data_IF_131712183139
#
_entry.id   IF_131712183139
#
_cell.length_a   1.000
_cell.length_b   1.000
_cell.length_c   1.000
_cell.angle_alpha   90.00
_cell.angle_beta   90.00
_cell.angle_gamma   90.00
#
_symmetry.space_group_name_H-M   'P 1'
#
loop_
_entity.id
_entity.type
_entity.pdbx_description
1 polymer ?
#
# COMPACT_ATOMS: atom_id res chain seq x y z
N UNK A 1 -24.46 -31.96 9.47
CA UNK A 1 -22.64 -31.62 9.55
C UNK A 1 -22.53 -30.60 9.73
N UNK A 2 -21.70 -30.59 10.89
CA UNK A 2 -21.59 -29.50 11.93
C UNK A 2 -21.12 -27.75 11.39
N UNK A 3 -21.78 -26.94 11.73
CA UNK A 3 -21.84 -25.28 11.57
C UNK A 3 -20.34 -24.86 12.17
N UNK A 4 -19.83 -25.62 12.92
CA UNK A 4 -18.61 -25.33 13.40
C UNK A 4 -17.08 -25.61 13.44
N UNK A 5 -17.16 -26.71 12.26
CA UNK A 5 -15.94 -26.99 11.93
C UNK A 5 -14.84 -26.42 11.24
N UNK A 6 -15.15 -24.98 11.05
CA UNK A 6 -14.65 -24.03 9.91
C UNK A 6 -13.55 -22.70 10.85
N UNK A 7 -13.79 -23.16 11.89
CA UNK A 7 -13.45 -21.46 12.50
C UNK A 7 -11.93 -21.69 12.75
N UNK A 8 -10.67 -22.76 12.98
CA UNK A 8 -9.81 -22.67 12.60
C UNK A 8 -9.54 -22.32 11.14
N UNK A 9 -10.04 -22.83 9.98
CA UNK A 9 -9.64 -22.36 8.97
C UNK A 9 -10.47 -20.86 8.40
N UNK A 10 -11.21 -20.55 9.03
CA UNK A 10 -11.63 -18.87 9.12
C UNK A 10 -10.32 -17.64 9.50
N UNK A 11 -9.67 -18.55 10.59
CA UNK A 11 -8.97 -17.40 11.40
C UNK A 11 -7.87 -17.62 10.29
N UNK A 12 -7.17 -18.54 9.57
CA UNK A 12 -6.30 -18.65 8.87
C UNK A 12 -6.67 -17.59 7.59
N UNK A 13 -7.82 -17.81 7.06
CA UNK A 13 -8.00 -17.00 5.77
C UNK A 13 -7.97 -16.45 6.31
N UNK A 14 -8.45 -15.06 7.30
CA UNK A 14 -8.46 -13.98 7.86
C UNK A 14 -6.86 -13.50 7.84
N UNK A 15 -5.84 -13.92 7.75
CA UNK A 15 -4.34 -13.89 8.23
C UNK A 15 -4.08 -13.32 6.95
N UNK A 16 -4.61 -13.83 5.64
CA UNK A 16 -4.24 -13.06 4.47
C UNK A 16 -5.07 -11.82 3.87
N UNK A 17 -4.06 -10.95 3.51
CA UNK A 17 -4.61 -9.41 3.41
C UNK A 17 -5.48 -9.22 2.38
N UNK A 18 -5.36 -10.28 1.23
CA UNK A 18 -6.22 -10.45 0.04
C UNK A 18 -7.71 -10.76 0.33
N UNK A 19 -8.02 -11.33 1.34
CA UNK A 19 -9.21 -12.06 2.14
C UNK A 19 -10.13 -11.19 3.22
N UNK A 20 -9.28 -10.15 3.29
CA UNK A 20 -9.31 -8.88 4.36
C UNK A 20 -11.35 -8.31 3.68
N UNK A 21 -11.51 -8.40 2.19
CA UNK A 21 -12.80 -7.73 1.35
C UNK A 21 -13.56 -8.99 1.46
N UNK A 22 -13.33 -10.15 1.67
CA UNK A 22 -14.53 -11.08 1.61
C UNK A 22 -15.65 -11.17 2.22
N UNK A 23 -16.63 -11.41 1.85
CA UNK A 23 -17.77 -11.68 2.97
C UNK A 23 -18.02 -12.76 4.06
N UNK A 24 -18.47 -12.88 4.56
CA UNK A 24 -18.22 -14.46 5.52
C UNK A 24 -19.01 -15.52 5.21
N UNK A 25 -19.84 -15.56 4.10
CA UNK A 25 -20.31 -16.32 3.50
C UNK A 25 -19.21 -16.92 2.56
N UNK A 26 -18.36 -15.96 1.36
CA UNK A 26 -17.16 -16.41 0.64
C UNK A 26 -15.92 -16.93 1.57
N UNK A 27 -15.72 -16.58 2.71
CA UNK A 27 -14.98 -16.55 3.42
C UNK A 27 -14.85 -18.46 4.18
N UNK A 28 -16.65 -18.76 4.63
CA UNK A 28 -16.79 -20.00 4.87
C UNK A 28 -16.71 -21.23 3.65
N UNK A 29 -17.41 -20.85 2.59
CA UNK A 29 -17.18 -21.62 1.19
C UNK A 29 -15.48 -21.51 0.49
N UNK A 30 -14.42 -21.06 0.79
CA UNK A 30 -13.39 -21.14 0.82
C UNK A 30 -12.88 -21.80 1.98
N UNK A 31 -13.19 -21.75 3.48
CA UNK A 31 -13.00 -22.83 4.30
C UNK A 31 -13.16 -23.95 3.98
N UNK A 32 -14.58 -24.29 3.65
CA UNK A 32 -15.00 -25.45 3.26
C UNK A 32 -14.07 -26.03 1.33
N UNK A 33 -13.05 -24.97 0.79
CA UNK A 33 -12.33 -25.54 -0.23
C UNK A 33 -11.17 -25.49 -0.31
N UNK A 34 -10.55 -25.49 1.46
CA UNK A 34 -8.70 -25.60 1.65
C UNK A 34 -8.58 -27.36 1.72
N UNK A 35 -7.80 -27.39 0.55
CA UNK A 35 -7.06 -28.92 1.08
C UNK A 35 -5.71 -28.36 1.90
N UNK A 36 -5.36 -29.56 2.83
CA UNK A 36 -4.44 -30.05 3.48
C UNK A 36 -3.49 -30.50 3.03
N UNK A 37 -2.42 -30.29 2.70
CA UNK A 37 -1.22 -30.93 2.00
C UNK A 37 0.35 -30.90 3.36
N UNK A 38 1.12 -32.09 2.96
CA UNK A 38 2.07 -32.33 3.84
C UNK A 38 2.97 -32.53 2.86
N UNK A 39 4.15 -32.19 3.47
CA UNK A 39 5.40 -31.95 2.91
C UNK A 39 7.17 -32.48 3.51
N UNK A 40 7.44 -33.19 3.31
CA UNK A 40 9.10 -34.05 4.15
C UNK A 40 10.00 -32.74 3.96
N UNK A 41 11.07 -33.12 5.05
CA UNK A 41 12.07 -31.92 4.99
C UNK A 41 12.76 -32.02 3.97
N UNK A 42 13.18 -31.06 2.75
CA UNK A 42 14.09 -30.12 1.34
C UNK A 42 12.96 -30.69 0.53
N UNK A 43 11.94 -31.08 0.50
CA UNK A 43 10.75 -31.18 -0.74
C UNK A 43 10.41 -30.16 -1.28
N UNK A 44 10.47 -30.33 -2.51
CA UNK A 44 10.38 -29.18 -3.13
C UNK A 44 8.33 -28.77 -3.13
N UNK A 45 8.14 -27.75 -3.05
CA UNK A 45 6.39 -27.44 -2.71
C UNK A 45 6.15 -26.35 -4.29
N UNK A 46 6.75 -25.75 -4.74
CA UNK A 46 6.70 -25.42 -5.98
C UNK A 46 7.70 -25.05 -7.08
N UNK A 47 8.31 -25.41 -8.18
CA UNK A 47 8.75 -25.78 -8.83
C UNK A 47 8.85 -24.10 -9.67
N UNK A 48 10.12 -23.20 -9.85
CA UNK A 48 10.07 -22.08 -10.96
C UNK A 48 9.48 -22.33 -11.99
N UNK A 49 9.71 -23.72 -13.02
CA UNK A 49 9.16 -24.52 -14.36
C UNK A 49 7.45 -24.65 -13.98
N UNK A 50 7.06 -24.70 -12.85
CA UNK A 50 5.47 -24.90 -12.83
C UNK A 50 4.84 -23.92 -13.07
N UNK A 51 3.80 -24.06 -13.78
CA UNK A 51 2.47 -22.97 -13.80
C UNK A 51 1.93 -22.76 -12.37
N UNK A 52 2.06 -21.53 -11.25
CA UNK A 52 1.41 -21.44 -10.65
C UNK A 52 0.61 -21.14 -10.50
N UNK A 53 -0.68 -21.90 -9.66
CA UNK A 53 -2.05 -22.01 -9.52
C UNK A 53 -2.83 -21.89 -8.41
N UNK A 54 -2.19 -21.92 -7.48
CA UNK A 54 -2.59 -22.16 -5.87
C UNK A 54 -1.89 -20.94 -4.79
N UNK A 55 -2.68 -20.64 -4.12
CA UNK A 55 -2.16 -19.90 -2.74
C UNK A 55 -2.15 -21.32 -1.61
N UNK A 56 -0.86 -20.99 -0.99
CA UNK A 56 -1.02 -22.03 0.20
C UNK A 56 -0.56 -21.53 1.36
N UNK A 57 -1.05 -21.51 2.52
CA UNK A 57 -0.89 -20.96 3.88
C UNK A 57 -0.14 -21.77 4.76
N UNK A 58 0.83 -21.72 5.35
CA UNK A 58 1.72 -22.57 6.71
C UNK A 58 0.72 -22.51 7.50
N UNK A 59 0.59 -23.91 7.69
CA UNK A 59 -0.38 -24.41 9.24
C UNK A 59 0.57 -24.72 10.32
N UNK A 60 2.12 -25.20 9.63
CA UNK A 60 3.23 -25.83 10.54
C UNK A 60 4.42 -25.70 9.59
N UNK A 61 5.42 -25.38 10.53
CA UNK A 61 6.96 -25.86 9.45
C UNK A 61 7.39 -24.41 9.01
N UNK A 62 8.12 -24.64 8.50
CA UNK A 62 9.09 -23.55 8.14
C UNK A 62 9.05 -23.71 6.49
N UNK A 63 8.96 -22.72 5.54
CA UNK A 63 9.24 -22.47 4.19
C UNK A 63 10.22 -21.73 3.21
N UNK A 64 11.22 -22.47 2.69
CA UNK A 64 12.41 -21.26 2.09
C UNK A 64 11.64 -21.22 0.59
N UNK A 65 11.66 -20.00 0.51
CA UNK A 65 11.26 -19.20 -1.03
C UNK A 65 12.27 -18.80 -1.51
N UNK A 66 12.82 -19.21 -2.94
CA UNK A 66 13.87 -18.65 -3.76
C UNK A 66 13.62 -18.37 -5.16
N UNK A 67 13.48 -16.70 -5.49
CA UNK A 67 13.05 -15.74 -5.95
C UNK A 67 14.72 -15.59 -7.05
N UNK A 68 14.21 -15.31 -8.51
CA UNK A 68 15.17 -14.86 -9.14
C UNK A 68 15.16 -13.33 -9.42
N UNK A 69 16.54 -12.83 -9.10
CA UNK A 69 16.69 -11.45 -8.85
C UNK A 69 16.64 -10.93 -10.42
N UNK A 70 16.74 -11.27 -11.21
CA UNK A 70 16.72 -10.62 -12.49
C UNK A 70 15.26 -10.86 -13.43
N UNK A 71 14.68 -11.02 -13.03
CA UNK A 71 12.71 -10.78 -13.56
C UNK A 71 12.20 -10.53 -12.30
N UNK A 72 12.87 -9.68 -10.62
CA UNK A 72 11.64 -9.44 -9.77
C UNK A 72 10.90 -7.62 -10.64
N UNK A 73 9.92 -7.79 -10.44
CA UNK A 73 9.67 -6.11 -10.52
C UNK A 73 9.68 -5.65 -9.35
N UNK A 74 9.42 -4.41 -8.74
CA UNK A 74 9.18 -3.72 -7.59
C UNK A 74 8.07 -4.14 -6.33
N UNK A 75 6.87 -4.30 -7.28
CA UNK A 75 5.45 -4.66 -6.88
C UNK A 75 5.20 -6.34 -6.61
N UNK A 76 6.04 -6.88 -6.81
CA UNK A 76 5.91 -8.35 -6.47
C UNK A 76 7.23 -8.38 -5.05
N UNK A 77 8.01 -7.43 -4.74
CA UNK A 77 9.06 -7.33 -3.85
C UNK A 77 8.19 -6.89 -3.07
N UNK A 78 7.07 -5.54 -3.08
CA UNK A 78 6.45 -5.43 -1.42
C UNK A 78 5.52 -6.36 -1.54
N UNK A 79 4.91 -7.27 -2.14
CA UNK A 79 4.06 -8.52 -1.76
C UNK A 79 4.93 -9.91 -1.14
N UNK A 80 6.52 -9.76 -1.07
CA UNK A 80 7.38 -10.56 -0.67
C UNK A 80 7.54 -10.15 1.08
N UNK A 81 7.55 -8.12 0.74
CA UNK A 81 8.13 -7.95 1.89
C UNK A 81 7.27 -7.73 2.69
N UNK A 82 5.87 -8.10 2.96
CA UNK A 82 4.94 -8.07 3.82
C UNK A 82 4.90 -9.27 4.68
N UNK A 83 5.37 -10.19 4.66
CA UNK A 83 5.07 -11.50 5.21
C UNK A 83 6.33 -12.42 5.87
N UNK A 84 7.69 -11.94 6.10
CA UNK A 84 8.48 -12.39 6.98
C UNK A 84 9.85 -11.45 7.85
N UNK A 85 9.75 -12.23 8.60
CA UNK A 85 10.97 -11.40 9.77
C UNK A 85 11.69 -12.23 9.21
N UNK A 86 12.80 -11.52 9.08
CA UNK A 86 14.25 -11.95 8.37
C UNK A 86 14.63 -11.77 7.22
N UNK A 87 14.35 -11.00 6.29
CA UNK A 87 15.35 -10.73 5.01
C UNK A 87 16.72 -11.02 5.26
N UNK A 88 17.37 -12.24 5.23
CA UNK A 88 19.00 -12.49 5.03
C UNK A 88 19.03 -12.63 3.97
N UNK A 89 19.80 -11.60 3.43
CA UNK A 89 20.35 -11.69 1.98
C UNK A 89 21.62 -12.52 2.35
N UNK A 90 21.67 -13.81 1.94
CA UNK A 90 22.64 -14.67 1.41
C UNK A 90 22.84 -14.16 -0.22
N UNK A 91 24.32 -13.84 -0.03
CA UNK A 91 24.39 -13.40 -1.49
C UNK A 91 25.28 -14.73 -2.19
N UNK A 92 24.80 -15.97 -2.33
CA UNK A 92 25.06 -17.38 -2.92
C UNK A 92 24.20 -17.14 -4.52
N UNK A 93 24.94 -16.81 -5.36
CA UNK A 93 24.28 -16.94 -6.81
C UNK A 93 23.27 -16.10 -7.55
N UNK A 94 23.26 -14.71 -6.64
CA UNK A 94 22.47 -13.61 -7.36
C UNK A 94 20.72 -14.00 -7.64
N UNK A 95 19.94 -14.69 -6.23
CA UNK A 95 19.07 -15.11 -6.13
C UNK A 95 18.36 -14.54 -4.81
N UNK A 96 17.29 -14.08 -4.44
CA UNK A 96 16.75 -13.43 -3.17
C UNK A 96 15.68 -14.73 -2.51
N UNK A 97 16.37 -15.13 -1.15
CA UNK A 97 15.82 -16.18 -0.23
C UNK A 97 15.22 -15.69 0.48
N UNK A 98 13.65 -16.21 0.81
CA UNK A 98 13.02 -15.56 1.84
C UNK A 98 12.50 -16.56 2.76
N UNK A 99 12.73 -16.68 3.70
CA UNK A 99 11.89 -18.00 4.95
C UNK A 99 10.31 -17.60 5.88
N UNK A 100 9.74 -18.46 5.37
CA UNK A 100 8.22 -17.73 5.59
C UNK A 100 8.18 -19.01 6.98
N UNK A 101 7.63 -18.41 8.21
CA UNK A 101 7.25 -19.28 9.39
C UNK A 101 5.87 -19.27 9.49
N UNK A 102 5.46 -20.39 10.49
CA UNK A 102 3.77 -20.66 10.61
C UNK A 102 3.05 -19.57 10.32
N UNK A 103 1.94 -19.37 10.21
CA UNK A 103 1.02 -18.72 9.89
C UNK A 103 1.39 -17.76 8.65
N UNK A 104 2.46 -17.82 7.96
CA UNK A 104 2.67 -17.02 6.62
C UNK A 104 1.85 -17.60 5.77
N UNK A 105 1.97 -17.09 4.19
CA UNK A 105 1.47 -17.87 3.09
C UNK A 105 2.50 -17.32 2.06
N UNK A 106 2.06 -17.90 0.84
CA UNK A 106 2.79 -17.89 -0.71
C UNK A 106 2.30 -18.09 -1.75
N UNK A 107 2.37 -17.44 -2.62
CA UNK A 107 1.71 -18.26 -4.18
C UNK A 107 -0.16 -16.92 -4.53
N UNK A 108 0.01 -16.14 -3.42
CA UNK A 108 -1.16 -15.38 -3.65
C UNK A 108 -1.21 -14.54 -5.13
N UNK A 109 -0.09 -14.42 -5.83
CA UNK A 109 0.04 -13.60 -7.01
C UNK A 109 -0.79 -14.52 -7.78
N UNK A 110 -0.54 -16.03 -7.98
CA UNK A 110 -1.66 -16.98 -9.02
C UNK A 110 -3.16 -16.32 -8.65
N UNK A 111 -3.43 -15.97 -7.87
CA UNK A 111 -5.10 -15.71 -7.61
C UNK A 111 -5.32 -14.49 -8.00
N UNK A 112 -4.19 -13.48 -7.81
CA UNK A 112 -4.69 -12.03 -8.90
C UNK A 112 -4.65 -11.98 -10.27
N UNK A 113 -3.52 -13.78 -10.76
CA UNK A 113 -3.39 -13.18 -12.04
C UNK A 113 -1.61 -12.29 -12.61
N UNK A 114 -0.88 -12.49 -11.53
CA UNK A 114 0.44 -12.03 -11.43
C UNK A 114 1.08 -13.55 -11.68
N UNK A 115 2.43 -13.36 -12.88
CA UNK A 115 3.03 -14.75 -13.16
C UNK A 115 4.24 -14.32 -12.61
N UNK A 116 4.64 -14.61 -11.23
CA UNK A 116 5.86 -14.80 -10.87
C UNK A 116 6.20 -16.13 -10.64
N UNK A 117 7.97 -16.50 -10.81
CA UNK A 117 8.95 -17.16 -10.71
C UNK A 117 9.57 -17.33 -9.67
N UNK A 118 9.47 -18.33 -8.84
CA UNK A 118 9.84 -18.75 -7.35
C UNK A 118 9.85 -20.29 -7.29
N UNK A 119 10.71 -20.53 -6.65
CA UNK A 119 10.35 -22.06 -6.51
C UNK A 119 10.59 -21.72 -4.78
N UNK A 120 9.08 -22.82 -3.90
CA UNK A 120 9.50 -22.85 -2.56
C UNK A 120 9.88 -24.30 -2.56
N UNK A 121 10.45 -24.28 -0.99
CA UNK A 121 11.08 -25.58 -0.58
C UNK A 121 10.62 -25.78 0.78
N UNK A 122 10.17 -26.70 1.89
CA UNK A 122 9.97 -27.06 2.97
C UNK A 122 11.28 -27.67 3.76
N UNK A 123 11.44 -26.56 4.71
CA UNK A 123 12.24 -26.41 5.63
C UNK A 123 12.12 -27.45 7.05
N UNK A 124 11.84 -28.73 7.06
CA UNK A 124 11.66 -29.54 7.96
C UNK A 124 10.06 -29.82 7.43
N UNK A 125 9.57 -30.87 8.23
CA UNK A 125 8.35 -31.02 8.13
C UNK A 125 7.45 -30.13 7.96
N UNK A 126 6.51 -29.56 6.79
CA UNK A 126 5.80 -28.56 6.36
C UNK A 126 4.02 -29.38 6.34
N UNK A 127 2.94 -28.73 7.19
CA UNK A 127 1.56 -28.53 6.37
C UNK A 127 1.66 -27.24 6.14
N UNK A 128 0.69 -27.35 4.62
CA UNK A 128 -0.16 -26.23 4.45
C UNK A 128 -1.26 -26.40 3.75
N UNK A 129 -2.08 -25.31 3.78
CA UNK A 129 -3.72 -25.39 3.21
C UNK A 129 -3.36 -25.09 2.05
N UNK A 130 -3.82 -25.40 0.93
CA UNK A 130 -4.09 -25.02 -0.14
C UNK A 130 -5.17 -24.74 -1.03
N UNK A 131 -5.33 -23.37 -1.42
CA UNK A 131 -6.39 -22.97 -2.14
C UNK A 131 -6.11 -23.14 -3.92
N UNK A 132 -6.68 -23.63 -4.83
CA UNK A 132 -6.43 -23.76 -6.32
C UNK A 132 -7.39 -22.72 -7.00
N UNK A 133 -6.87 -21.81 -8.35
CA UNK A 133 -7.37 -20.38 -8.71
C UNK A 133 -8.68 -21.19 -9.22
N UNK A 134 -8.54 -21.76 -10.19
CA UNK A 134 -9.96 -22.16 -10.05
C UNK A 134 -11.19 -22.38 -9.29
N UNK A 135 -10.62 -22.95 -7.92
CA UNK A 135 -12.04 -22.80 -7.02
C UNK A 135 -11.86 -21.36 -6.25
N UNK A 136 -11.13 -20.94 -6.36
CA UNK A 136 -11.14 -19.57 -5.64
C UNK A 136 -12.16 -18.66 -6.16
N UNK A 137 -11.70 -18.75 -7.82
CA UNK A 137 -12.55 -17.81 -8.66
C UNK A 137 -14.32 -18.24 -8.92
N UNK A 138 -14.41 -19.69 -8.21
CA UNK A 138 -15.69 -20.12 -8.45
C UNK A 138 -16.36 -19.49 -7.51
N UNK A 139 -15.77 -19.11 -6.21
CA UNK A 139 -16.25 -18.91 -5.13
C UNK A 139 -16.22 -17.33 -4.93
N UNK A 140 -15.21 -16.94 -5.43
CA UNK A 140 -14.87 -15.33 -5.00
C UNK A 140 -15.15 -14.47 -6.26
N UNK A 141 -15.31 -15.02 -7.27
CA UNK A 141 -15.11 -14.73 -8.68
C UNK A 141 -13.46 -14.26 -9.03
N UNK A 142 -13.28 -13.74 -10.47
CA UNK A 142 -11.98 -13.60 -11.11
C UNK A 142 -11.63 -11.91 -10.35
N UNK A 143 -10.69 -11.97 -9.27
CA UNK A 143 -10.34 -11.03 -8.28
C UNK A 143 -9.71 -9.94 -9.69
N UNK A 144 -10.09 -9.22 -9.76
CA UNK A 144 -9.32 -7.78 -10.86
C UNK A 144 -7.94 -7.65 -9.56
N UNK A 145 -6.66 -7.42 -10.90
CA UNK A 145 -5.69 -7.14 -10.44
C UNK A 145 -5.91 -5.59 -9.31
N UNK A 146 -5.03 -5.84 -8.74
CA UNK A 146 -5.12 -4.72 -7.07
C UNK A 146 -5.59 -3.42 -7.54
N UNK A 147 -4.92 -3.02 -9.05
CA UNK A 147 -5.77 -1.99 -9.78
C UNK A 147 -6.96 -1.49 -9.68
N UNK A 148 -7.99 -2.64 -9.66
CA UNK A 148 -9.47 -2.74 -10.30
C UNK A 148 -10.78 -3.00 -9.53
N UNK A 149 -10.76 -3.32 -8.42
CA UNK A 149 -11.30 -3.74 -7.48
C UNK A 149 -12.49 -2.89 -6.59
N UNK A 150 -11.93 -1.45 -6.87
CA UNK A 150 -12.47 -0.77 -6.02
C UNK A 150 -13.91 0.46 -6.69
N UNK A 151 -14.07 0.37 -7.78
CA UNK A 151 -14.38 1.17 -9.09
C UNK A 151 -15.81 0.68 -9.01
N UNK A 152 -16.56 -0.35 -8.53
CA UNK A 152 -18.02 -0.62 -9.16
C UNK A 152 -19.03 -0.34 -8.04
N UNK A 153 -18.96 0.06 -6.44
CA UNK A 153 -20.21 -0.01 -5.75
C UNK A 153 -20.64 1.05 -5.08
N UNK A 154 -20.16 2.29 -5.84
CA UNK A 154 -20.74 3.99 -5.35
C UNK A 154 -21.08 4.66 -6.87
N UNK A 155 -21.87 4.09 -7.93
CA UNK A 155 -22.75 4.71 -8.68
C UNK A 155 -23.95 4.52 -8.25
N UNK A 156 -24.67 5.12 -7.22
CA UNK A 156 -26.04 5.69 -7.70
C UNK A 156 -26.04 6.76 -6.30
N UNK A 157 -26.74 7.63 -7.20
CA UNK A 157 -26.38 9.21 -6.48
C UNK A 157 -25.78 10.01 -6.91
N UNK A 158 -25.52 10.62 -7.86
CA UNK A 158 -24.89 12.03 -8.54
C UNK A 158 -25.49 12.36 -10.13
N UNK A 159 -25.85 13.10 -10.55
CA UNK A 159 -25.89 12.98 -11.82
C UNK A 159 -24.52 13.29 -12.86
N UNK A 160 -24.95 12.77 -14.30
CA UNK A 160 -24.11 12.81 -14.86
C UNK A 160 -23.45 14.29 -15.48
N UNK A 161 -22.18 15.08 -14.96
CA UNK A 161 -21.45 15.70 -15.76
C UNK A 161 -19.94 15.44 -16.34
N UNK A 162 -20.25 15.58 -17.69
CA UNK A 162 -18.69 15.13 -18.65
C UNK A 162 -17.97 16.27 -18.38
N UNK A 163 -16.55 16.01 -17.94
CA UNK A 163 -15.61 16.09 -18.68
C UNK A 163 -13.60 15.01 -18.36
N UNK A 164 -13.84 14.79 -19.07
CA UNK A 164 -12.23 13.57 -19.36
C UNK A 164 -11.54 14.33 -18.40
N UNK A 165 -10.69 12.99 -17.89
CA UNK A 165 -9.29 12.64 -17.23
C UNK A 165 -9.08 11.61 -17.61
N UNK A 166 -8.85 10.74 -18.30
CA UNK A 166 -8.38 9.28 -18.05
C UNK A 166 -7.29 9.29 -17.56
N UNK A 167 -6.58 8.64 -16.26
CA UNK A 167 -5.03 8.56 -15.69
C UNK A 167 -4.63 6.87 -15.77
N UNK A 168 -4.26 6.75 -16.59
CA UNK A 168 -3.59 5.29 -16.47
C UNK A 168 -2.26 5.38 -15.44
N UNK A 169 -2.60 4.68 -14.82
CA UNK A 169 -1.60 3.86 -13.83
C UNK A 169 0.02 4.36 -14.72
N UNK A 170 0.28 5.20 -13.44
CA UNK A 170 1.93 5.51 -13.24
C UNK A 170 2.34 4.31 -12.82
N UNK A 171 3.12 3.33 -14.07
CA UNK A 171 3.63 1.90 -13.77
C UNK A 171 5.38 2.44 -13.15
N UNK A 172 5.31 2.09 -11.69
CA UNK A 172 6.11 1.86 -11.05
C UNK A 172 7.84 2.33 -11.38
N UNK A 173 7.88 3.28 -11.71
CA UNK A 173 9.37 3.87 -12.16
C UNK A 173 9.66 4.96 -10.47
N UNK A 174 10.68 3.70 -10.20
CA UNK A 174 10.82 4.60 -8.76
C UNK A 174 11.93 6.04 -8.84
N UNK A 175 10.85 6.86 -8.55
CA UNK A 175 11.19 8.43 -8.90
C UNK A 175 12.27 8.83 -8.50
N UNK A 176 13.49 9.22 -8.97
CA UNK A 176 14.37 9.56 -8.27
C UNK A 176 13.97 11.03 -8.13
N UNK A 177 15.04 11.73 -7.03
CA UNK A 177 15.15 13.08 -7.05
C UNK A 177 15.16 14.03 -8.28
N UNK A 178 16.14 13.25 -9.38
CA UNK A 178 16.40 13.86 -10.25
C UNK A 178 15.63 14.12 -11.56
N UNK A 179 14.36 13.12 -10.88
CA UNK A 179 13.22 13.03 -12.31
C UNK A 179 12.28 13.98 -11.74
N UNK A 180 12.45 14.59 -10.85
CA UNK A 180 11.63 15.97 -10.40
C UNK A 180 11.70 17.10 -10.15
N UNK A 181 10.96 18.00 -11.12
CA UNK A 181 11.36 19.70 -11.28
C UNK A 181 10.93 20.62 -10.77
N UNK A 182 10.93 20.80 -9.21
CA UNK A 182 10.36 21.66 -8.57
C UNK A 182 9.84 22.85 -9.58
N UNK A 183 8.61 23.78 -9.15
CA UNK A 183 8.09 24.57 -9.89
C UNK A 183 7.75 25.71 -8.69
N UNK A 184 7.08 25.29 -7.54
CA UNK A 184 6.49 26.01 -6.73
C UNK A 184 6.56 25.39 -5.28
N UNK A 185 6.92 26.51 -4.39
CA UNK A 185 6.60 26.64 -3.16
C UNK A 185 5.32 26.93 -2.22
N UNK A 186 4.48 25.90 -1.94
CA UNK A 186 3.00 26.42 -1.22
C UNK A 186 3.50 26.53 0.23
N UNK A 187 3.97 25.85 1.08
CA UNK A 187 4.34 25.94 1.89
C UNK A 187 6.11 25.91 2.51
N UNK A 188 6.42 26.70 3.72
CA UNK A 188 7.53 26.31 4.39
C UNK A 188 7.73 26.23 5.63
N UNK A 189 8.45 25.41 6.06
CA UNK A 189 8.57 25.15 7.99
C UNK A 189 10.18 25.31 7.72
N UNK A 190 10.67 25.18 9.20
CA UNK A 190 11.69 25.54 9.64
C UNK A 190 12.95 24.39 9.10
N UNK A 191 12.20 23.28 8.58
CA UNK A 191 13.24 22.30 8.06
C UNK A 191 13.00 21.36 7.15
N UNK A 192 11.47 21.94 6.17
CA UNK A 192 11.13 21.65 5.43
C UNK A 192 10.12 22.26 4.40
N UNK A 193 10.11 21.85 3.40
CA UNK A 193 9.20 22.62 2.61
C UNK A 193 8.24 21.94 1.74
N UNK A 194 7.10 22.17 0.99
CA UNK A 194 6.08 21.67 0.18
C UNK A 194 5.60 22.20 -0.87
N UNK A 195 6.10 21.76 -2.02
CA UNK A 195 5.99 22.34 -3.35
C UNK A 195 5.25 21.18 -4.08
N UNK A 196 4.87 22.10 -5.21
CA UNK A 196 4.74 21.43 -6.58
C UNK A 196 5.74 21.05 -7.48
N UNK A 197 5.96 19.95 -7.98
CA UNK A 197 6.91 19.22 -8.97
C UNK A 197 6.18 19.03 -10.13
N UNK A 198 6.78 18.81 -11.48
CA UNK A 198 6.25 17.97 -13.06
C UNK A 198 7.26 16.81 -12.56
N UNK A 199 7.29 15.66 -12.67
CA UNK A 199 7.61 14.48 -13.19
C UNK A 199 8.11 14.47 -14.73
N UNK A 200 9.49 14.48 -14.81
CA UNK A 200 10.37 14.61 -16.18
C UNK A 200 9.74 13.48 -16.98
N UNK A 201 9.69 14.19 -18.51
CA UNK A 201 9.17 13.34 -19.07
C UNK A 201 7.61 13.28 -19.38
N UNK A 202 6.97 13.94 -18.41
CA UNK A 202 5.86 13.77 -18.01
C UNK A 202 5.16 15.53 -18.10
N UNK A 203 3.86 15.53 -18.50
CA UNK A 203 3.06 16.78 -17.80
C UNK A 203 2.29 16.58 -16.61
N UNK A 204 2.79 15.84 -16.18
CA UNK A 204 1.92 15.29 -14.33
C UNK A 204 2.45 15.94 -13.66
N UNK A 205 1.44 16.70 -12.79
CA UNK A 205 1.84 17.67 -12.03
C UNK A 205 1.94 16.25 -10.43
N UNK A 206 2.56 16.71 -9.05
CA UNK A 206 2.10 16.22 -8.33
C UNK A 206 2.87 17.44 -7.03
N UNK A 207 1.94 17.01 -5.47
CA UNK A 207 3.18 17.47 -4.35
C UNK A 207 3.74 17.25 -3.65
N UNK A 208 4.91 17.52 -3.61
CA UNK A 208 6.06 16.90 -3.05
C UNK A 208 6.88 17.92 -1.75
N UNK A 209 6.73 17.13 -0.57
CA UNK A 209 7.45 17.54 0.59
C UNK A 209 8.78 16.94 0.34
N UNK A 210 9.65 18.53 0.34
CA UNK A 210 11.07 18.16 0.98
C UNK A 210 11.72 18.43 2.77
N UNK A 211 12.52 18.18 2.54
CA UNK A 211 13.38 17.85 3.91
C UNK A 211 14.77 18.45 3.87
N UNK A 212 15.17 19.67 4.58
CA UNK A 212 16.86 19.84 4.29
C UNK A 212 17.58 19.26 5.05
N UNK A 213 18.63 18.21 4.37
CA UNK A 213 19.22 17.27 5.40
C UNK A 213 20.33 18.37 6.41
N UNK A 214 20.82 18.86 5.97
CA UNK A 214 21.70 20.36 6.69
C UNK A 214 20.56 20.76 7.78
N UNK A 215 19.58 21.21 7.57
CA UNK A 215 19.01 22.07 8.83
C UNK A 215 18.00 21.05 9.38
N UNK A 216 18.02 19.87 9.20
CA UNK A 216 17.03 18.96 9.89
C UNK A 216 18.46 18.30 10.98
N UNK A 217 19.68 18.19 10.47
CA UNK A 217 20.30 17.68 11.71
C UNK A 217 20.67 19.28 12.47
N UNK A 218 21.34 20.26 11.91
CA UNK A 218 21.37 21.67 12.73
C UNK A 218 20.20 21.85 14.03
N UNK A 219 19.00 21.21 13.46
CA UNK A 219 17.98 21.46 14.76
C UNK A 219 17.44 20.34 15.08
N UNK A 220 18.62 19.12 15.01
CA UNK A 220 18.37 17.87 15.64
C UNK A 220 16.76 17.03 15.67
N UNK A 221 16.06 17.35 14.11
CA UNK A 221 15.02 17.19 13.82
C UNK A 221 14.97 15.59 13.58
N UNK A 222 15.84 15.00 13.15
CA UNK A 222 15.72 13.59 12.49
C UNK A 222 15.03 12.40 13.02
N UNK A 223 15.04 12.38 14.01
CA UNK A 223 13.91 11.77 14.77
C UNK A 223 12.29 11.89 13.97
N UNK A 224 12.08 13.42 14.30
CA UNK A 224 10.55 13.80 13.50
C UNK A 224 10.51 13.38 12.79
N UNK A 225 11.61 13.82 11.57
CA UNK A 225 11.36 13.43 9.93
C UNK A 225 11.12 11.86 9.69
N UNK A 226 11.76 11.13 10.20
CA UNK A 226 11.41 9.84 10.64
C UNK A 226 10.31 9.31 10.77
N UNK A 227 10.15 9.65 12.18
CA UNK A 227 8.28 9.67 12.25
C UNK A 227 7.41 9.62 11.47
N UNK A 228 7.57 11.35 11.18
CA UNK A 228 6.41 11.71 9.39
C UNK A 228 6.83 10.83 8.69
N UNK A 229 7.13 10.22 8.11
CA UNK A 229 7.55 9.49 6.35
C UNK A 229 7.21 8.32 7.17
N UNK A 230 7.39 7.28 8.48
CA UNK A 230 6.81 6.55 8.39
C UNK A 230 5.36 6.39 9.14
N UNK A 231 4.84 7.53 9.54
CA UNK A 231 3.62 7.48 9.71
C UNK A 231 3.14 7.91 8.20
N UNK A 232 2.93 8.80 7.47
CA UNK A 232 2.89 8.81 6.24
C UNK A 232 2.77 8.06 5.26
N UNK A 233 3.60 6.81 5.52
CA UNK A 233 3.83 5.62 4.33
C UNK A 233 2.78 4.45 4.94
N UNK A 234 2.51 5.00 6.55
CA UNK A 234 1.57 3.58 6.84
C UNK A 234 -0.32 4.21 6.71
N UNK A 235 -0.26 5.40 6.13
CA UNK A 235 -1.63 5.60 5.68
C UNK A 235 -1.79 5.99 4.41
N UNK A 236 -3.52 4.98 4.18
CA UNK A 236 -3.86 4.10 3.02
C UNK A 236 -4.24 5.76 2.23
N UNK A 237 -4.27 5.59 1.20
CA UNK A 237 -5.16 6.54 0.29
C UNK A 237 -6.60 6.88 0.88
N UNK A 238 -6.91 8.08 1.40
CA UNK A 238 -7.97 8.57 1.76
C UNK A 238 -8.55 9.69 1.46
N UNK A 239 -9.45 10.11 1.33
CA UNK A 239 -9.88 11.21 0.56
C UNK A 239 -9.52 12.39 1.08
N UNK A 240 -9.26 12.99 2.51
CA UNK A 240 -8.75 13.68 2.54
C UNK A 240 -7.26 14.16 3.54
N UNK A 241 -6.65 13.03 3.17
CA UNK A 241 -5.31 12.49 3.19
C UNK A 241 -4.45 12.04 1.95
N UNK A 242 -3.51 12.29 1.49
CA UNK A 242 -2.92 12.18 0.61
C UNK A 242 -1.90 10.59 0.43
N UNK A 243 -1.93 9.57 -0.18
CA UNK A 243 -1.07 8.84 -0.26
C UNK A 243 0.11 8.95 -0.88
N UNK A 244 1.37 8.39 0.08
CA UNK A 244 2.83 8.47 -0.29
C UNK A 244 2.97 7.96 -1.85
N UNK A 245 3.13 8.57 -2.89
CA UNK A 245 3.74 7.61 -3.98
C UNK A 245 5.01 6.89 -4.01
N UNK A 246 6.20 7.85 -3.45
CA UNK A 246 7.46 7.46 -3.31
C UNK A 246 8.35 7.66 -2.18
N UNK A 247 9.17 7.88 -1.87
CA UNK A 247 10.51 8.43 -0.67
C UNK A 247 11.38 8.06 -1.47
N UNK A 248 12.15 9.77 -1.88
CA UNK A 248 13.45 9.91 -2.40
C UNK A 248 14.68 11.04 -1.50
N UNK A 249 15.89 10.17 -1.74
CA UNK A 249 17.03 11.14 -1.06
C UNK A 249 18.23 11.47 -1.70
N UNK A 250 18.75 12.51 -1.84
CA UNK A 250 20.03 13.02 -2.58
C UNK A 250 20.82 13.86 -1.31
N UNK A 251 22.01 14.34 -1.51
CA UNK A 251 23.04 14.57 -0.19
C UNK A 251 22.67 16.17 0.10
N UNK A 252 21.38 16.74 -0.12
CA UNK A 252 20.68 17.99 -0.12
C UNK A 252 19.55 18.40 0.69
N UNK A 253 18.47 17.02 0.35
CA UNK A 253 17.40 16.97 0.52
C UNK A 253 16.56 15.35 0.69
N UNK A 254 15.72 15.18 1.90
CA UNK A 254 15.05 14.03 1.79
C UNK A 254 13.64 14.41 1.60
N UNK A 255 12.96 13.23 0.68
CA UNK A 255 11.61 13.52 -0.18
C UNK A 255 10.48 12.81 0.11
N UNK A 256 9.07 13.31 -0.30
CA UNK A 256 8.30 12.31 0.00
C UNK A 256 7.39 12.78 -0.91
N UNK A 257 6.68 11.92 -2.02
CA UNK A 257 5.93 12.65 -3.08
C UNK A 257 4.59 11.64 -3.11
N UNK A 258 3.60 12.73 -3.07
CA UNK A 258 2.45 12.92 -2.67
C UNK A 258 1.82 12.65 -4.12
N UNK A 259 0.30 11.64 -3.49
CA UNK A 259 -0.67 11.42 -4.84
C UNK A 259 -1.57 12.06 -4.87
N UNK A 260 -1.34 13.77 -4.90
CA UNK A 260 -2.11 15.06 -5.22
C UNK A 260 -1.71 16.25 -5.77
N UNK A 261 -2.27 17.25 -5.71
CA UNK A 261 -1.87 18.18 -6.50
C UNK A 261 -2.57 19.40 -5.67
N UNK A 262 -1.70 20.03 -4.13
CA UNK A 262 -1.69 21.07 -3.48
C UNK A 262 -2.22 22.41 -4.45
N UNK A 263 -2.81 23.02 -3.81
CA UNK A 263 -3.10 24.69 -4.20
C UNK A 263 -2.35 25.72 -3.32
N UNK A 264 -3.11 25.86 -2.37
CA UNK A 264 -2.87 26.80 -1.44
C UNK A 264 -3.18 26.15 0.37
N UNK A 265 -2.71 27.17 0.98
CA UNK A 265 -3.53 26.50 2.35
C UNK A 265 -5.11 27.51 2.74
N UNK A 266 -5.84 25.93 3.69
CA UNK A 266 -6.97 27.29 4.09
C UNK A 266 -6.59 28.54 4.59
N UNK A 267 -5.49 29.00 5.12
CA UNK A 267 -5.50 29.89 5.81
C UNK A 267 -5.59 31.20 4.79
N UNK A 268 -4.93 30.81 3.41
CA UNK A 268 -4.97 31.93 2.09
C UNK A 268 -6.35 32.09 1.68
N UNK A 269 -7.41 31.08 1.73
CA UNK A 269 -8.67 31.67 1.24
C UNK A 269 -9.28 31.91 2.35
N UNK A 270 -9.57 32.18 3.82
CA UNK A 270 -10.01 32.68 4.84
C UNK A 270 -9.68 33.65 5.10
N UNK A 271 -9.76 34.87 4.26
CA UNK A 271 -9.86 36.10 4.25
C UNK A 271 -10.61 37.09 4.88
N UNK A 272 -11.70 36.23 4.69
CA UNK A 272 -13.46 36.90 5.01
C UNK A 272 -14.16 35.11 5.49
N UNK A 273 -15.27 35.48 6.33
CA UNK A 273 -15.64 34.72 7.05
C UNK A 273 -16.46 33.71 5.91
N UNK A 274 -16.59 32.09 5.72
CA UNK A 274 -17.17 31.05 5.02
C UNK A 274 -18.69 31.44 5.26
N UNK A 275 -19.17 31.36 4.19
CA UNK A 275 -20.46 30.62 4.23
C UNK A 275 -20.95 29.79 5.02
N UNK A 276 -21.78 28.78 6.03
CA UNK A 276 -21.95 28.17 6.53
C UNK A 276 -21.86 26.90 5.85
N UNK A 277 -22.17 26.88 4.76
CA UNK A 277 -22.17 25.59 3.61
C UNK A 277 -20.49 25.04 3.80
N UNK A 278 -19.78 26.16 2.95
CA UNK A 278 -18.58 25.89 2.92
C UNK A 278 -17.81 25.93 4.58
N UNK A 279 -18.25 26.57 5.28
CA UNK A 279 -17.65 25.63 6.56
C UNK A 279 -18.14 24.88 7.19
N UNK A 280 -18.98 24.43 7.36
CA UNK A 280 -19.49 22.75 6.83
C UNK A 280 -18.93 21.90 6.42
N UNK A 281 -18.53 21.87 5.11
CA UNK A 281 -17.89 21.20 4.50
C UNK A 281 -16.28 21.09 4.49
N UNK A 282 -15.31 21.89 5.33
CA UNK A 282 -14.16 21.98 5.42
C UNK A 282 -13.76 21.52 6.96
N UNK A 283 -15.39 21.74 7.64
CA UNK A 283 -15.04 21.18 9.14
C UNK A 283 -15.28 19.54 8.88
N UNK A 284 -16.03 19.29 7.98
CA UNK A 284 -16.28 18.24 8.32
C UNK A 284 -15.34 17.18 7.68
N UNK A 285 -14.71 17.88 6.34
CA UNK A 285 -13.31 17.00 5.91
C UNK A 285 -12.25 16.96 6.41
N UNK A 286 -11.99 17.87 8.22
CA UNK A 286 -11.04 17.68 9.12
C UNK A 286 -11.16 16.82 9.97
N UNK A 287 -12.67 16.82 10.33
CA UNK A 287 -13.09 15.97 11.27
C UNK A 287 -12.91 13.84 10.35
N UNK A 288 -13.21 14.14 9.38
CA UNK A 288 -12.75 12.32 8.28
C UNK A 288 -11.54 12.47 7.99
N UNK A 289 -10.42 13.24 8.05
CA UNK A 289 -9.42 13.46 7.82
C UNK A 289 -8.71 13.11 9.25
N UNK A 290 -8.70 13.35 10.47
CA UNK A 290 -8.96 13.36 11.97
C UNK A 290 -9.32 11.57 12.25
N UNK A 291 -10.82 11.38 12.15
CA UNK A 291 -11.04 9.36 12.15
C UNK A 291 -10.10 8.83 11.66
N UNK A 292 -9.87 9.02 10.51
CA UNK A 292 -8.98 8.18 9.68
C UNK A 292 -7.54 8.07 10.26
N UNK A 293 -6.95 8.89 11.08
CA UNK A 293 -5.38 9.32 12.04
C UNK A 293 -5.63 8.43 13.28
N UNK A 294 -6.94 8.60 13.91
CA UNK A 294 -7.60 8.38 15.03
C UNK A 294 -7.33 6.60 14.71
N UNK A 295 -8.36 6.60 14.06
CA UNK A 295 -8.28 4.69 13.62
C UNK A 295 -6.44 4.05 13.27
N UNK A 296 -5.95 4.73 13.39
CA UNK A 296 -4.34 4.47 13.20
C UNK A 296 -3.51 4.68 14.23
N UNK A 297 -4.55 4.81 15.56
CA UNK A 297 -3.45 5.20 16.68
C UNK A 297 -2.49 6.88 16.52
N UNK A 298 -3.42 7.40 15.15
CA UNK A 298 -2.30 8.61 15.27
C UNK A 298 -2.64 9.86 15.67
N UNK A 299 -2.32 10.49 16.96
CA UNK A 299 -2.71 11.83 17.81
C UNK A 299 -2.14 13.07 16.43
N UNK A 300 -2.87 13.53 16.17
CA UNK A 300 -2.74 14.36 15.16
C UNK A 300 -2.65 15.88 16.09
N UNK A 301 -1.65 16.59 16.56
CA UNK A 301 -1.65 17.70 17.48
C UNK A 301 -1.29 18.89 16.87
N UNK A 302 -1.42 19.27 15.33
CA UNK A 302 -0.77 20.27 14.59
C UNK A 302 -1.85 21.18 13.97
N UNK A 303 -3.14 20.86 14.21
CA UNK A 303 -4.34 21.40 13.26
C UNK A 303 -4.63 22.85 13.47
N UNK A 304 -4.29 23.42 12.65
CA UNK A 304 -4.50 24.71 11.79
C UNK A 304 -4.48 25.28 10.51
N UNK A 305 -4.96 26.38 10.08
CA UNK A 305 -5.51 26.72 8.74
C UNK A 305 -4.53 26.90 7.59
N UNK A 306 -2.76 27.35 8.64
CA UNK A 306 -1.76 27.19 7.64
C UNK A 306 -1.27 25.81 7.29
N UNK A 307 -1.57 25.13 7.59
CA UNK A 307 -1.17 23.40 7.37
C UNK A 307 -2.13 22.44 6.39
N UNK A 308 -3.68 22.99 6.42
CA UNK A 308 -4.60 22.23 6.03
C UNK A 308 -4.76 22.43 5.05
N UNK A 309 -4.19 22.17 3.67
CA UNK A 309 -4.02 22.38 2.21
C UNK A 309 -5.09 21.84 1.42
N UNK A 310 -5.58 22.66 0.70
CA UNK A 310 -6.27 22.47 -0.58
C UNK A 310 -5.72 21.83 -2.16
N UNK A 311 -6.16 20.80 -2.30
CA UNK A 311 -5.80 20.65 -3.61
C UNK A 311 -6.82 21.42 -4.55
N UNK A 312 -6.06 20.95 -6.10
CA UNK A 312 -7.03 21.99 -7.59
C UNK A 312 -8.42 21.60 -7.46
N UNK A 313 -9.11 20.45 -6.74
CA UNK A 313 -10.16 20.36 -6.88
C UNK A 313 -11.17 21.13 -5.53
N UNK A 314 -10.25 21.73 -4.21
CA UNK A 314 -11.02 22.18 -3.56
C UNK A 314 -11.15 21.82 -2.24
N UNK A 315 -11.07 20.17 -2.57
CA UNK A 315 -10.91 19.20 -1.64
C UNK A 315 -9.79 19.41 -0.34
N UNK A 316 -9.79 19.42 0.96
CA UNK A 316 -8.61 19.56 1.93
C UNK A 316 -8.27 18.32 2.44
N UNK A 317 -6.52 18.56 2.20
CA UNK A 317 -5.60 17.35 2.14
C UNK A 317 -4.59 17.48 3.62
N UNK A 318 -4.83 17.01 4.97
CA UNK A 318 -4.41 17.03 5.76
C UNK A 318 -2.62 16.74 5.83
N UNK A 319 -1.53 17.09 5.55
CA UNK A 319 -0.35 16.95 5.35
C UNK A 319 0.29 17.00 6.88
N UNK A 320 1.28 15.36 7.02
CA UNK A 320 1.54 15.44 8.39
C UNK A 320 3.16 15.55 8.41
#
# INVERSE_FOLDING_TARGET
MSEFSNIPSLKLLRSVQLFTRLTVLQLSQLADSLVEVSFADGQVIVDKDDDVSSLYIIQRGHVRLTVAADRLNSDSWDLLSTHGKQVQQSQESGNYVVEIDEGGHFGEWALIGETITFTASSVGDVICSTIAKEKFDLIVGSLPKPSQADSKLKSSLIPKENQHCADDDLPFRRVQLSDLEWKECIYAADCSEIGLVQIRGSDKMKSFKRFYIKRVNDLRKEKQVFQEKDMMKTLSKSACVPEVLCTCADQSYLGILLNCCLCCSLASILNAPLSESSARFYAASVVVALEELHRRSILYRGVSADILMLDRSGYLQVII
#
